data_IF_735341498094
#
_entry.id   IF_735341498094
#
_cell.length_a   1.000
_cell.length_b   1.000
_cell.length_c   1.000
_cell.angle_alpha   90.00
_cell.angle_beta   90.00
_cell.angle_gamma   90.00
#
_symmetry.space_group_name_H-M   'P 1'
#
loop_
_entity.id
_entity.type
_entity.pdbx_description
1 polymer ?
#
# COMPACT_ATOMS: atom_id res chain seq x y z
N UNK A 1 -3.08 -5.85 19.15
CA UNK A 1 -4.05 -5.18 17.67
C UNK A 1 -3.41 -5.63 16.32
N UNK A 2 -3.58 -6.71 15.76
CA UNK A 2 -3.25 -7.33 14.55
C UNK A 2 -3.29 -5.88 13.69
N UNK A 3 -2.32 -5.02 12.98
CA UNK A 3 -2.27 -4.46 11.71
C UNK A 3 -2.91 -4.59 10.51
N UNK A 4 -3.33 -6.01 10.14
CA UNK A 4 -4.18 -6.03 8.59
C UNK A 4 -6.08 -5.75 8.58
N UNK A 5 -6.59 -5.83 10.32
CA UNK A 5 -8.07 -5.13 9.94
C UNK A 5 -8.07 -3.68 9.92
N UNK A 6 -6.94 -3.03 10.20
CA UNK A 6 -7.32 -2.03 10.06
C UNK A 6 -7.42 -1.42 8.61
N UNK A 7 -6.38 -1.71 7.77
CA UNK A 7 -6.36 -1.83 6.21
C UNK A 7 -7.74 -2.19 5.46
N UNK A 8 -8.47 -3.25 6.01
CA UNK A 8 -9.56 -4.10 5.42
C UNK A 8 -10.42 -3.38 5.93
N UNK A 9 -10.85 -2.14 6.72
CA UNK A 9 -11.94 -1.34 7.56
C UNK A 9 -11.65 -0.19 6.62
N UNK A 10 -10.67 0.43 6.58
CA UNK A 10 -9.93 1.44 5.29
C UNK A 10 -10.41 1.37 3.99
N UNK A 11 -9.93 0.48 3.92
CA UNK A 11 -9.96 0.21 2.06
C UNK A 11 -11.53 -0.76 1.07
N UNK A 12 -12.52 -0.57 2.50
CA UNK A 12 -13.95 -1.66 2.33
C UNK A 12 -14.48 -1.07 1.67
N UNK A 13 -14.50 0.15 1.25
CA UNK A 13 -15.18 1.03 0.15
C UNK A 13 -14.41 0.26 -1.44
N UNK A 14 -13.34 0.09 -1.46
CA UNK A 14 -12.40 0.29 -2.68
C UNK A 14 -12.92 -1.60 -3.52
N UNK A 15 -12.89 -1.78 -4.73
CA UNK A 15 -13.85 -2.70 -5.27
C UNK A 15 -12.07 -3.49 -5.16
N UNK A 16 -12.17 -4.86 -5.14
CA UNK A 16 -11.43 -5.86 -5.50
C UNK A 16 -9.85 -5.53 -6.10
N UNK A 17 -10.42 -5.02 -7.57
CA UNK A 17 -9.41 -4.47 -8.24
C UNK A 17 -9.39 -2.76 -8.56
N UNK A 18 -8.73 -2.49 -8.26
CA UNK A 18 -8.52 -0.64 -8.12
C UNK A 18 -7.81 -0.45 -9.67
N UNK A 19 -7.72 0.94 -10.42
CA UNK A 19 -7.00 1.31 -11.11
C UNK A 19 -5.93 2.34 -10.85
N UNK A 20 -5.29 3.16 -11.29
CA UNK A 20 -4.23 3.89 -10.92
C UNK A 20 -4.90 5.11 -9.84
N UNK A 21 -5.84 5.70 -10.48
CA UNK A 21 -6.35 7.09 -9.53
C UNK A 21 -6.91 6.42 -8.14
N UNK A 22 -7.45 5.24 -7.79
CA UNK A 22 -7.59 5.24 -6.40
C UNK A 22 -6.37 4.27 -5.63
N UNK A 23 -5.17 3.85 -6.09
CA UNK A 23 -4.13 3.42 -5.83
C UNK A 23 -3.66 4.53 -5.44
N UNK A 24 -3.23 5.51 -5.98
CA UNK A 24 -2.90 6.84 -5.36
C UNK A 24 -3.63 7.44 -4.36
N UNK A 25 -4.92 7.65 -4.45
CA UNK A 25 -5.64 7.47 -3.08
C UNK A 25 -5.58 6.92 -1.80
N UNK A 26 -5.13 5.61 -2.01
CA UNK A 26 -4.74 4.66 -1.34
C UNK A 26 -3.29 4.33 -0.99
N UNK A 27 -2.42 5.16 -1.28
CA UNK A 27 -1.09 5.22 -0.76
C UNK A 27 -1.22 6.72 -0.46
N UNK A 28 -1.73 7.23 0.14
CA UNK A 28 -2.20 8.87 1.11
C UNK A 28 -2.17 10.08 -0.07
N UNK A 29 -2.88 9.94 -1.50
CA UNK A 29 -2.77 10.41 -2.61
C UNK A 29 -1.37 11.32 -3.36
N UNK A 30 -0.42 9.80 -3.40
CA UNK A 30 0.66 10.54 -4.34
C UNK A 30 0.01 10.94 -5.37
N UNK A 31 1.23 11.22 -6.63
CA UNK A 31 0.83 11.98 -7.80
C UNK A 31 1.04 10.37 -8.78
N UNK A 32 0.07 10.65 -9.65
CA UNK A 32 -0.12 9.67 -10.87
C UNK A 32 1.65 9.29 -11.11
N UNK A 33 2.43 10.07 -11.55
CA UNK A 33 3.70 10.06 -11.97
C UNK A 33 4.32 9.31 -11.20
N UNK A 34 4.28 9.27 -10.14
CA UNK A 34 5.14 8.59 -9.00
C UNK A 34 4.19 7.21 -8.95
N UNK A 35 3.24 6.76 -8.89
CA UNK A 35 2.50 5.38 -8.82
C UNK A 35 2.53 4.59 -10.30
N UNK A 36 3.05 5.28 -11.37
CA UNK A 36 3.20 4.61 -12.54
C UNK A 36 4.57 4.26 -12.42
N UNK A 37 5.40 5.02 -11.47
CA UNK A 37 7.00 4.19 -11.69
C UNK A 37 7.19 3.53 -10.39
N UNK A 38 6.08 3.28 -9.51
CA UNK A 38 6.09 1.85 -8.80
C UNK A 38 5.74 0.76 -9.26
N UNK A 39 5.00 0.98 -10.54
CA UNK A 39 4.36 0.30 -10.97
C UNK A 39 5.31 -0.72 -12.08
N UNK A 40 5.44 0.47 -12.96
CA UNK A 40 7.06 0.06 -13.98
C UNK A 40 8.13 -0.96 -12.90
N UNK A 41 8.34 -0.54 -11.92
CA UNK A 41 9.64 -1.18 -11.30
C UNK A 41 9.41 -2.19 -10.54
N UNK A 42 7.81 -2.66 -10.32
CA UNK A 42 6.92 -4.16 -9.90
C UNK A 42 7.04 -3.96 -8.34
N UNK A 43 7.56 -2.89 -7.56
CA UNK A 43 7.47 -2.82 -6.12
C UNK A 43 5.83 -2.89 -5.96
N UNK A 44 5.20 -3.00 -6.77
CA UNK A 44 3.23 -3.64 -6.40
C UNK A 44 2.71 -4.40 -7.61
N UNK A 45 2.87 -5.52 -6.78
CA UNK A 45 1.85 -6.20 -8.14
C UNK A 45 0.73 -5.90 -8.40
N UNK A 46 0.94 -6.26 -9.96
CA UNK A 46 -0.39 -5.72 -10.16
C UNK A 46 -0.52 -6.22 -11.81
N UNK A 47 -1.34 -6.48 -12.94
CA UNK A 47 -1.68 -6.89 -13.97
C UNK A 47 -2.17 -6.11 -14.83
N UNK A 48 -1.58 -6.06 -16.52
CA UNK A 48 -2.29 -5.09 -17.82
C UNK A 48 -3.39 -5.49 -18.28
N UNK A 49 -4.03 -5.24 -18.61
CA UNK A 49 -5.08 -5.67 -19.42
C UNK A 49 -5.10 -4.48 -20.46
N UNK A 50 -5.01 -4.79 -21.70
CA UNK A 50 -4.17 -3.51 -22.64
C UNK A 50 -3.35 -2.72 -21.91
N UNK A 51 -3.80 -1.54 -22.74
CA UNK A 51 -2.88 -0.53 -21.87
C UNK A 51 -3.09 -0.18 -20.51
N UNK A 52 -4.39 -0.54 -19.69
CA UNK A 52 -4.63 -0.30 -18.49
C UNK A 52 -3.94 -0.82 -17.50
N UNK A 53 -3.47 -0.19 -16.44
CA UNK A 53 -3.04 -1.32 -15.00
C UNK A 53 -3.98 -1.64 -14.21
N UNK A 54 -4.51 -3.28 -13.87
CA UNK A 54 -4.91 -3.16 -12.42
C UNK A 54 -4.21 -4.21 -11.75
N UNK A 55 -4.67 -3.63 -10.43
CA UNK A 55 -3.65 -3.26 -9.21
C UNK A 55 -5.03 -3.73 -8.32
N UNK A 56 -4.50 -5.16 -8.21
CA UNK A 56 -5.28 -5.89 -6.73
C UNK A 56 -5.50 -5.09 -5.54
N UNK A 57 -6.43 -4.78 -4.41
CA UNK A 57 -6.55 -3.81 -3.37
C UNK A 57 -5.50 -4.95 -2.62
N UNK A 58 -5.16 -5.97 -2.65
CA UNK A 58 -4.28 -6.85 -1.67
C UNK A 58 -3.14 -6.68 -1.70
N UNK A 59 -2.32 -6.22 -2.85
CA UNK A 59 -1.46 -6.04 -3.22
C UNK A 59 -0.97 -4.66 -2.86
N UNK A 60 -1.52 -3.69 -2.52
CA UNK A 60 -1.51 -1.85 -2.22
C UNK A 60 -1.26 -2.23 -0.80
N UNK A 61 -2.11 -3.26 0.31
CA UNK A 61 -2.28 -3.38 1.43
C UNK A 61 -0.91 -4.16 1.69
N UNK A 62 -0.91 -5.15 1.43
CA UNK A 62 0.62 -5.85 1.33
C UNK A 62 1.99 -4.77 1.26
N UNK A 63 1.98 -3.87 0.30
CA UNK A 63 2.82 -2.89 -0.30
C UNK A 63 3.10 -1.61 1.30
N UNK A 64 2.11 -1.01 1.30
CA UNK A 64 1.58 -0.65 2.64
C UNK A 64 2.36 -1.16 3.78
N UNK A 65 2.52 -2.77 4.42
CA UNK A 65 3.21 -3.55 5.26
C UNK A 65 4.33 -3.06 5.65
N UNK A 66 4.79 -3.59 4.13
CA UNK A 66 6.45 -3.79 3.75
C UNK A 66 6.82 -2.49 4.42
N UNK A 67 6.41 -1.24 3.83
CA UNK A 67 7.07 -0.31 4.42
C UNK A 67 6.99 0.40 5.76
N UNK A 68 6.07 -0.42 5.78
CA UNK A 68 5.76 0.32 7.62
C UNK A 68 6.46 -0.66 8.63
N UNK A 69 6.65 -1.81 8.54
CA UNK A 69 7.45 -2.65 8.96
C UNK A 69 9.00 -2.76 9.03
N UNK A 70 9.39 -1.99 8.49
CA UNK A 70 10.92 -1.75 8.48
C UNK A 70 11.61 -0.17 9.88
N UNK A 71 10.57 0.26 10.12
CA UNK A 71 11.55 0.60 10.97
C UNK A 71 11.92 -0.41 12.13
N UNK A 72 13.40 -0.31 12.04
CA UNK A 72 13.55 -1.03 13.64
C UNK A 72 12.84 -0.36 14.96
N UNK A 73 12.48 -1.03 15.76
CA UNK A 73 11.13 -0.39 17.07
C UNK A 73 12.67 0.23 17.77
N UNK A 74 12.58 1.25 17.89
CA UNK A 74 13.75 1.62 18.79
C UNK A 74 12.85 1.56 19.80
N UNK A 75 12.79 0.95 20.60
CA UNK A 75 13.11 0.77 22.27
C UNK A 75 13.88 1.18 23.08
N UNK A 76 13.44 2.34 23.23
CA UNK A 76 14.32 3.57 24.23
C UNK A 76 13.28 2.48 25.56
N UNK A 77 14.27 1.78 26.02
CA UNK A 77 14.24 1.60 27.73
C UNK A 77 14.73 2.58 28.37
N UNK A 78 13.59 3.35 28.41
CA UNK A 78 13.31 4.38 29.19
C UNK A 78 13.74 3.94 31.16
N UNK A 79 14.97 3.19 31.55
CA UNK A 79 15.47 2.51 33.06
C UNK A 79 15.13 3.38 33.86
N UNK A 80 14.01 3.07 34.58
CA UNK A 80 13.66 3.29 36.06
C UNK A 80 14.79 3.82 36.76
N UNK A 81 14.98 5.12 37.10
CA UNK A 81 15.43 5.14 38.60
C UNK A 81 14.60 6.25 39.40
#
# INVERSE_FOLDING_TARGET
MHPPELFELMFQKYPDVVNVPQMCEMLGGISSKSAYKLLQANKIKHFRIGRVYKIPKANIISYLHSIMTDSPTSHCDALVH
#
